data_IF_660672804788
#
_entry.id   IF_660672804788
#
_cell.length_a   1.000
_cell.length_b   1.000
_cell.length_c   1.000
_cell.angle_alpha   90.00
_cell.angle_beta   90.00
_cell.angle_gamma   90.00
#
_symmetry.space_group_name_H-M   'P 1'
#
loop_
_entity.id
_entity.type
_entity.pdbx_description
1 polymer ?
#
# COMPACT_ATOMS: atom_id res chain seq x y z
N UNK A 1 -47.97 -5.53 14.83
CA UNK A 1 -46.53 -5.74 14.30
C UNK A 1 -45.68 -4.14 13.55
N UNK A 2 -45.12 -3.41 14.15
CA UNK A 2 -44.83 -2.27 13.94
C UNK A 2 -43.20 -2.68 13.08
N UNK A 3 -43.10 -1.93 11.85
CA UNK A 3 -41.97 -1.63 11.04
C UNK A 3 -40.86 -2.33 10.70
N UNK A 4 -40.67 -2.95 9.78
CA UNK A 4 -39.23 -3.44 9.20
C UNK A 4 -38.72 -1.56 8.84
N UNK A 5 -37.94 -1.29 9.56
CA UNK A 5 -37.07 -0.21 9.39
C UNK A 5 -35.99 -0.53 8.14
N UNK A 6 -35.87 0.05 6.85
CA UNK A 6 -34.96 -0.21 6.30
C UNK A 6 -33.80 0.61 6.50
N UNK A 7 -33.08 -0.73 7.05
CA UNK A 7 -31.59 0.07 7.76
C UNK A 7 -30.89 -0.86 6.66
N UNK A 8 -30.55 0.27 5.22
CA UNK A 8 -29.46 -0.24 4.05
C UNK A 8 -28.53 -0.16 4.67
N UNK A 9 -27.40 -0.84 4.17
CA UNK A 9 -25.97 0.18 5.32
C UNK A 9 -25.80 1.48 4.85
N UNK A 10 -25.42 2.02 5.82
CA UNK A 10 -24.91 3.30 5.70
C UNK A 10 -23.38 3.39 5.16
N UNK A 11 -23.51 2.99 3.73
CA UNK A 11 -22.03 3.53 2.95
C UNK A 11 -21.51 5.23 2.45
N UNK A 12 -22.06 5.69 3.48
CA UNK A 12 -21.52 7.06 3.59
C UNK A 12 -20.36 7.24 5.08
N UNK A 13 -20.23 6.23 5.79
CA UNK A 13 -18.96 6.20 6.46
C UNK A 13 -17.57 6.33 5.80
N UNK A 14 -17.45 7.97 6.35
CA UNK A 14 -15.95 8.67 6.09
C UNK A 14 -15.12 7.67 6.79
N UNK A 15 -14.41 6.40 6.05
CA UNK A 15 -13.51 5.95 6.42
C UNK A 15 -11.90 6.18 6.67
N UNK A 16 -12.30 7.78 5.94
CA UNK A 16 -10.45 8.33 6.10
C UNK A 16 -10.68 8.94 7.54
N UNK A 17 -11.53 9.36 8.01
CA UNK A 17 -11.92 10.43 9.00
C UNK A 17 -11.71 9.67 10.32
N UNK A 18 -12.19 8.62 10.11
CA UNK A 18 -12.32 7.00 11.05
C UNK A 18 -11.04 6.69 11.12
N UNK A 19 -10.21 6.26 10.40
CA UNK A 19 -8.69 6.13 10.43
C UNK A 19 -7.84 6.84 10.85
N UNK A 20 -7.86 8.96 10.81
CA UNK A 20 -7.52 9.61 11.26
C UNK A 20 -8.09 9.76 12.92
N UNK A 21 -9.21 9.10 13.26
CA UNK A 21 -9.82 9.84 14.22
C UNK A 21 -9.52 8.60 15.40
N UNK A 22 -8.96 7.42 14.99
CA UNK A 22 -8.73 5.92 15.58
C UNK A 22 -7.11 5.66 15.50
N UNK A 23 -6.42 6.81 14.67
CA UNK A 23 -4.96 7.03 14.90
C UNK A 23 -3.75 6.81 16.58
N UNK A 24 -4.58 6.50 16.86
CA UNK A 24 -4.02 6.44 18.40
C UNK A 24 -3.56 4.71 18.66
N UNK A 25 -4.79 3.76 18.34
CA UNK A 25 -4.33 2.53 18.21
C UNK A 25 -2.77 2.32 17.24
N UNK A 26 -2.37 2.87 16.15
CA UNK A 26 -1.55 2.71 15.06
C UNK A 26 -0.35 3.40 16.05
N UNK A 27 -0.44 4.38 16.43
CA UNK A 27 0.81 4.98 17.41
C UNK A 27 1.24 3.87 18.51
N UNK A 28 0.38 3.05 19.02
CA UNK A 28 0.53 2.05 19.89
C UNK A 28 0.86 0.38 19.34
N UNK A 29 0.47 0.58 18.30
CA UNK A 29 0.60 -1.05 17.63
C UNK A 29 2.50 -0.68 16.55
N UNK A 30 2.51 0.64 16.55
CA UNK A 30 3.87 0.95 16.40
C UNK A 30 4.49 0.75 17.28
N UNK A 31 4.66 1.80 18.73
CA UNK A 31 5.15 1.47 19.59
C UNK A 31 5.72 -0.02 19.92
N UNK A 32 4.73 -0.83 20.27
CA UNK A 32 4.97 -2.33 20.14
C UNK A 32 5.76 -2.91 19.57
N UNK A 33 5.71 -2.83 18.07
CA UNK A 33 6.50 -2.95 16.67
C UNK A 33 7.83 -2.39 17.33
N UNK A 34 8.26 -0.89 17.59
CA UNK A 34 9.36 -0.80 17.56
C UNK A 34 10.11 -0.90 18.70
N UNK A 35 9.71 -1.56 19.86
CA UNK A 35 9.54 -2.41 21.01
C UNK A 35 10.57 -3.85 20.34
N UNK A 36 9.93 -4.45 20.17
CA UNK A 36 9.83 -6.02 19.29
C UNK A 36 11.47 -5.82 18.28
N UNK A 37 11.40 -4.89 17.71
CA UNK A 37 12.44 -4.44 17.26
C UNK A 37 13.87 -4.33 17.81
N UNK A 38 14.07 -3.13 18.92
CA UNK A 38 14.58 -2.63 19.75
C UNK A 38 15.33 -4.18 20.79
N UNK A 39 14.29 -4.58 21.41
CA UNK A 39 14.63 -6.22 22.35
C UNK A 39 15.40 -6.83 21.37
N UNK A 40 15.06 -7.36 20.09
CA UNK A 40 15.95 -8.54 19.02
C UNK A 40 17.21 -7.53 18.82
N UNK A 41 17.09 -6.51 18.63
CA UNK A 41 19.19 -6.30 18.13
C UNK A 41 19.63 -5.76 19.33
N UNK A 42 19.12 -5.47 20.57
CA UNK A 42 19.92 -5.88 21.95
C UNK A 42 20.31 -7.23 22.57
N UNK A 43 19.63 -7.98 21.48
CA UNK A 43 20.21 -9.52 21.86
C UNK A 43 21.48 -10.04 21.66
N UNK A 44 22.40 -10.50 22.43
CA UNK A 44 23.28 -11.04 21.97
C UNK A 44 23.75 -12.15 21.21
N UNK A 45 24.73 -11.88 19.77
CA UNK A 45 24.95 -13.01 18.99
C UNK A 45 24.09 -14.51 18.76
N UNK A 46 24.63 -15.18 20.12
CA UNK A 46 23.67 -16.29 20.07
C UNK A 46 23.21 -16.28 21.47
N UNK A 47 21.96 -15.59 21.12
CA UNK A 47 20.77 -15.71 22.26
C UNK A 47 20.36 -16.80 23.13
N UNK A 48 20.16 -17.27 23.77
CA UNK A 48 19.49 -18.61 24.65
C UNK A 48 17.97 -18.17 24.56
N UNK A 49 17.65 -19.56 24.36
CA UNK A 49 15.88 -20.02 24.00
C UNK A 49 15.14 -18.71 24.82
N UNK A 50 15.51 -17.96 26.22
CA UNK A 50 14.35 -17.32 27.05
C UNK A 50 14.91 -15.77 26.50
N UNK A 51 16.04 -15.34 25.57
CA UNK A 51 16.09 -14.07 25.16
C UNK A 51 15.97 -14.26 23.88
N UNK A 52 15.09 -15.17 23.06
CA UNK A 52 14.46 -15.12 21.91
C UNK A 52 12.82 -15.12 22.48
N UNK A 53 12.80 -15.31 23.42
CA UNK A 53 11.06 -15.42 23.45
C UNK A 53 11.02 -13.33 23.99
N UNK A 54 11.56 -13.31 24.58
CA UNK A 54 11.24 -11.82 25.25
C UNK A 54 10.58 -10.37 24.37
N UNK A 55 11.03 -10.27 22.75
CA UNK A 55 10.35 -9.84 21.62
C UNK A 55 8.53 -10.42 21.55
N UNK A 56 8.61 -11.67 21.33
CA UNK A 56 7.32 -12.13 21.09
C UNK A 56 6.15 -11.45 21.14
N UNK A 57 6.23 -11.33 22.86
CA UNK A 57 4.80 -10.81 23.53
C UNK A 57 4.47 -9.49 22.93
N UNK A 58 5.78 -8.65 22.32
CA UNK A 58 5.54 -7.13 21.84
C UNK A 58 4.69 -7.39 20.34
N UNK A 59 5.69 -8.34 19.70
CA UNK A 59 5.08 -8.91 18.70
C UNK A 59 3.39 -9.09 18.45
N UNK A 60 2.93 -9.80 19.29
CA UNK A 60 1.34 -10.24 20.08
C UNK A 60 0.90 -8.86 20.39
N UNK A 61 1.32 -7.97 20.92
CA UNK A 61 0.41 -7.41 21.35
C UNK A 61 0.47 -5.85 20.44
N UNK A 62 1.34 -5.78 19.52
CA UNK A 62 1.26 -5.36 17.96
C UNK A 62 0.36 -5.32 17.05
N UNK A 63 0.00 -6.86 17.14
CA UNK A 63 -1.15 -7.95 16.39
C UNK A 63 -2.29 -7.36 17.18
N UNK A 64 -2.41 -7.60 18.04
CA UNK A 64 -3.57 -7.44 18.96
C UNK A 64 -3.56 -6.00 19.00
N UNK A 65 -3.51 -5.00 19.12
CA UNK A 65 -3.36 -3.33 18.71
C UNK A 65 -4.21 -3.35 17.38
N UNK A 66 -3.64 -3.98 16.47
CA UNK A 66 -4.19 -4.30 14.89
C UNK A 66 -5.85 -4.58 14.73
N UNK A 67 -5.74 -5.63 15.41
CA UNK A 67 -6.73 -6.66 15.35
C UNK A 67 -7.66 -6.06 16.22
N UNK A 68 -7.59 -5.41 17.34
CA UNK A 68 -8.47 -4.23 18.12
C UNK A 68 -9.03 -3.59 17.20
N UNK A 69 -8.45 -3.10 16.43
CA UNK A 69 -8.21 -1.54 15.76
C UNK A 69 -9.54 -2.21 14.41
N UNK A 70 -9.52 -3.27 13.87
CA UNK A 70 -9.94 -4.28 12.63
C UNK A 70 -11.37 -4.27 13.35
N UNK A 71 -11.28 -4.72 14.53
CA UNK A 71 -12.84 -5.27 15.30
C UNK A 71 -13.67 -3.65 15.56
N UNK A 72 -12.95 -2.94 16.07
CA UNK A 72 -13.75 -1.81 16.20
C UNK A 72 -14.21 -0.92 14.92
N UNK A 73 -13.18 -0.87 13.75
CA UNK A 73 -13.83 -0.79 12.12
C UNK A 73 -15.13 -1.36 11.97
N UNK A 74 -14.89 -3.07 12.05
CA UNK A 74 -15.76 -3.80 12.01
C UNK A 74 -17.25 -3.94 12.46
N UNK A 75 -17.10 -3.19 13.94
CA UNK A 75 -18.09 -2.46 14.34
C UNK A 75 -18.87 -1.26 13.99
N UNK A 76 -18.17 -0.68 13.88
CA UNK A 76 -18.76 0.89 13.43
C UNK A 76 -19.47 0.53 11.57
N UNK A 77 -18.64 -0.16 10.73
CA UNK A 77 -19.59 -0.79 9.99
C UNK A 77 -20.46 -1.51 9.61
N UNK A 78 -20.99 -2.33 10.99
CA UNK A 78 -21.66 -2.67 11.22
C UNK A 78 -21.93 -4.49 10.96
N UNK A 79 -20.77 -4.67 10.06
CA UNK A 79 -20.37 -6.19 10.07
C UNK A 79 -18.78 -6.57 9.42
N UNK A 80 -18.24 -7.95 9.91
CA UNK A 80 -17.09 -7.69 9.07
C UNK A 80 -17.70 -8.43 7.65
N UNK A 81 -18.31 -8.47 7.11
CA UNK A 81 -18.47 -8.81 5.81
C UNK A 81 -19.03 -7.32 5.16
N UNK A 82 -19.43 -6.63 5.92
CA UNK A 82 -19.77 -5.19 5.35
C UNK A 82 -17.81 -4.60 5.08
N UNK A 83 -17.47 -4.66 6.05
CA UNK A 83 -15.79 -4.15 6.31
C UNK A 83 -14.95 -4.86 4.81
N UNK A 84 -15.40 -6.18 4.76
CA UNK A 84 -14.38 -7.00 3.55
C UNK A 84 -15.31 -6.45 2.61
N UNK A 85 -16.49 -5.91 2.17
CA UNK A 85 -16.91 -5.46 0.99
C UNK A 85 -16.23 -4.30 0.76
N UNK A 86 -16.21 -3.13 1.96
CA UNK A 86 -15.60 -1.91 2.05
C UNK A 86 -14.30 -1.89 1.65
N UNK A 87 -13.38 -3.29 1.73
CA UNK A 87 -12.15 -2.88 1.19
C UNK A 87 -11.80 -3.01 -0.58
N UNK A 88 -12.93 -3.22 -1.02
CA UNK A 88 -13.08 -3.61 -2.70
C UNK A 88 -13.81 -2.13 -3.25
N UNK A 89 -14.57 -1.35 -2.47
CA UNK A 89 -14.84 -0.24 -2.75
C UNK A 89 -13.84 0.92 -3.42
N UNK A 90 -13.91 1.23 -4.67
CA UNK A 90 -13.20 2.27 -4.83
C UNK A 90 -12.46 3.67 -3.60
N UNK A 91 -13.84 3.82 -2.87
CA UNK A 91 -14.31 5.29 -2.25
C UNK A 91 -13.23 4.81 -0.86
N UNK A 92 -13.07 3.36 -0.56
CA UNK A 92 -12.18 3.26 0.51
C UNK A 92 -10.78 2.54 0.28
N UNK A 93 -10.58 3.27 -1.01
CA UNK A 93 -8.73 2.70 -1.64
C UNK A 93 -7.87 2.78 -0.18
N UNK A 94 -8.21 4.01 0.39
CA UNK A 94 -7.32 4.14 1.51
C UNK A 94 -7.44 3.20 2.59
N UNK A 95 -8.67 2.31 3.35
CA UNK A 95 -8.61 1.36 4.02
C UNK A 95 -7.93 -0.01 3.57
N UNK A 96 -8.05 -0.21 1.98
CA UNK A 96 -7.31 -1.17 1.11
C UNK A 96 -5.51 -1.34 1.60
N UNK A 97 -5.45 -0.02 1.38
CA UNK A 97 -3.83 0.66 1.33
C UNK A 97 -3.28 0.86 2.68
N UNK A 98 -4.05 0.85 3.74
CA UNK A 98 -3.81 0.80 5.07
C UNK A 98 -3.77 -1.04 5.51
N UNK A 99 -4.84 -1.63 5.37
CA UNK A 99 -4.54 -2.90 5.67
C UNK A 99 -3.51 -3.49 5.49
N UNK A 100 -3.41 -3.29 3.83
CA UNK A 100 -1.87 -4.14 3.77
C UNK A 100 -0.63 -3.19 3.48
N UNK A 101 -0.57 -2.84 4.23
CA UNK A 101 0.64 -1.96 4.98
C UNK A 101 0.77 -2.33 6.44
N UNK A 102 -0.38 -2.75 7.43
CA UNK A 102 -0.02 -3.11 7.91
C UNK A 102 0.07 -4.28 8.52
N UNK A 103 -0.55 -5.33 7.43
CA UNK A 103 0.16 -6.93 7.20
C UNK A 103 1.22 -6.94 7.21
N UNK A 104 1.69 -6.33 6.44
CA UNK A 104 2.90 -6.41 5.63
C UNK A 104 3.87 -5.96 7.08
N UNK A 105 3.90 -4.99 7.84
CA UNK A 105 4.46 -4.30 8.76
C UNK A 105 4.57 -5.69 10.13
N UNK A 106 3.62 -5.99 9.98
CA UNK A 106 3.87 -7.19 11.36
C UNK A 106 4.34 -8.39 10.30
N UNK A 107 4.00 -8.65 9.20
CA UNK A 107 5.22 -10.24 8.55
C UNK A 107 6.35 -9.48 8.43
N UNK A 108 6.30 -8.36 8.48
CA UNK A 108 8.34 -7.95 8.41
C UNK A 108 8.97 -8.08 9.88
N UNK A 109 7.93 -7.51 10.94
CA UNK A 109 8.12 -8.23 12.29
C UNK A 109 8.13 -9.31 12.44
N UNK A 110 7.29 -10.44 12.16
CA UNK A 110 7.36 -11.74 12.41
C UNK A 110 8.73 -12.23 11.61
N UNK A 111 9.30 -11.74 11.12
CA UNK A 111 10.33 -12.48 10.14
C UNK A 111 11.82 -12.10 11.06
N UNK A 112 11.88 -10.77 12.19
CA UNK A 112 12.99 -10.78 13.08
C UNK A 112 13.19 -11.94 13.47
N UNK A 113 12.58 -13.33 14.28
CA UNK A 113 13.31 -14.11 14.76
C UNK A 113 14.70 -14.95 13.96
N UNK A 114 14.20 -14.74 12.63
CA UNK A 114 14.90 -16.00 11.24
C UNK A 114 16.67 -15.07 11.11
N UNK A 115 16.57 -14.01 11.46
CA UNK A 115 17.86 -13.68 11.56
C UNK A 115 18.37 -12.86 9.88
N UNK A 116 17.62 -13.40 9.19
CA UNK A 116 17.73 -13.43 7.55
C UNK A 116 17.72 -11.89 6.97
N UNK A 117 17.06 -10.89 8.14
CA UNK A 117 16.36 -9.54 7.45
C UNK A 117 15.14 -9.34 6.17
N UNK A 118 14.95 -10.57 6.40
CA UNK A 118 13.93 -10.95 4.78
C UNK A 118 12.44 -9.82 4.87
N UNK A 119 11.82 -10.43 5.88
CA UNK A 119 10.82 -9.53 6.10
C UNK A 119 10.65 -7.70 6.50
N UNK A 120 12.25 -7.60 6.83
CA UNK A 120 12.56 -6.06 6.50
C UNK A 120 12.69 -5.80 5.16
N UNK A 121 13.25 -6.53 4.68
CA UNK A 121 13.60 -5.90 3.14
C UNK A 121 11.95 -6.30 2.47
N UNK A 122 10.71 -6.97 2.70
CA UNK A 122 9.92 -7.32 2.11
C UNK A 122 8.74 -6.23 2.38
N UNK A 123 8.93 -5.97 3.80
CA UNK A 123 8.70 -4.15 4.31
C UNK A 123 9.07 -2.78 4.06
N UNK A 124 9.85 -2.79 3.16
CA UNK A 124 10.42 -1.65 2.80
C UNK A 124 9.75 -1.92 1.47
N UNK A 125 10.19 -3.03 0.61
CA UNK A 125 9.66 -3.05 -1.06
C UNK A 125 8.01 -2.65 -0.63
N UNK A 126 7.47 -2.84 0.49
CA UNK A 126 5.94 -2.93 -0.15
C UNK A 126 5.57 -1.29 0.29
N UNK A 127 5.99 -0.82 1.55
CA UNK A 127 6.08 0.52 1.98
C UNK A 127 6.50 1.30 0.40
N UNK A 128 7.44 0.84 0.21
CA UNK A 128 8.20 2.12 -1.47
C UNK A 128 7.22 1.56 -2.76
N UNK A 129 6.13 0.31 -2.96
CA UNK A 129 5.40 0.55 -3.80
C UNK A 129 4.17 0.99 -3.25
N UNK A 130 3.90 1.11 -1.75
CA UNK A 130 3.02 2.30 -1.37
C UNK A 130 3.29 3.79 -1.68
N UNK A 131 4.53 3.77 -1.06
CA UNK A 131 4.92 5.39 -1.37
C UNK A 131 4.95 5.84 -2.99
N UNK A 132 5.12 4.85 -4.05
CA UNK A 132 5.22 5.18 -4.96
C UNK A 132 3.55 5.52 -6.09
N UNK A 133 2.88 4.38 -5.51
CA UNK A 133 1.71 4.72 -5.69
C UNK A 133 1.02 6.30 -5.12
N UNK A 134 1.33 6.33 -3.79
CA UNK A 134 0.41 7.54 -3.49
C UNK A 134 1.24 8.74 -4.10
N UNK A 135 2.53 8.55 -4.31
CA UNK A 135 3.40 10.02 -5.13
C UNK A 135 2.56 10.23 -6.22
N UNK A 136 2.14 8.96 -7.18
CA UNK A 136 1.84 9.46 -8.61
C UNK A 136 0.27 9.79 -8.21
N UNK A 137 -0.43 9.41 -7.30
CA UNK A 137 -1.76 9.68 -7.06
C UNK A 137 -1.97 11.30 -6.90
N UNK A 138 -1.27 11.40 -5.99
CA UNK A 138 -0.68 12.84 -5.33
C UNK A 138 -0.63 13.71 -6.53
N UNK A 139 0.30 13.66 -7.44
CA UNK A 139 1.10 14.19 -8.88
C UNK A 139 -0.29 14.44 -9.55
N UNK A 140 -1.04 12.97 -9.91
CA UNK A 140 -2.16 13.15 -10.91
C UNK A 140 -3.62 14.12 -10.11
N UNK A 141 -3.83 14.11 -8.60
CA UNK A 141 -4.96 14.99 -8.20
C UNK A 141 -4.18 15.93 -8.56
N UNK A 142 -2.85 16.59 -8.21
CA UNK A 142 -2.18 17.80 -8.30
C UNK A 142 -2.79 18.38 -9.94
N UNK A 143 -2.51 17.45 -10.81
CA UNK A 143 -2.29 17.85 -12.20
C UNK A 143 -3.75 18.11 -12.54
N UNK A 144 -5.15 17.22 -12.03
CA UNK A 144 -6.40 17.20 -12.15
C UNK A 144 -7.24 18.85 -11.82
N UNK A 145 -6.39 19.89 -11.17
CA UNK A 145 -6.70 20.89 -10.45
C UNK A 145 -6.53 21.59 -11.20
N UNK A 146 -6.07 21.74 -12.16
CA UNK A 146 -5.42 22.01 -13.59
C UNK A 146 -6.61 22.69 -14.99
N UNK A 147 -7.24 21.03 -14.78
CA UNK A 147 -8.00 20.70 -16.07
C UNK A 147 -9.21 20.00 -15.69
N UNK A 148 -9.96 20.86 -16.65
CA UNK A 148 -12.11 21.08 -16.71
C UNK A 148 -12.16 19.67 -16.48
N UNK A 149 -12.99 19.59 -15.65
CA UNK A 149 -13.60 18.13 -15.17
C UNK A 149 -14.46 17.22 -16.64
N UNK A 150 -14.26 17.50 -17.47
CA UNK A 150 -14.96 17.21 -18.82
C UNK A 150 -14.26 15.36 -18.95
N UNK A 151 -15.05 14.77 -19.15
CA UNK A 151 -14.03 13.11 -19.92
C UNK A 151 -13.14 13.25 -20.73
N UNK A 152 -13.52 13.93 -21.48
CA UNK A 152 -12.52 14.05 -22.85
C UNK A 152 -11.41 15.06 -22.16
N UNK A 153 -11.08 15.88 -21.41
CA UNK A 153 -9.87 16.23 -20.55
C UNK A 153 -8.89 15.24 -19.92
N UNK A 154 -9.85 14.41 -18.94
CA UNK A 154 -9.80 13.70 -18.29
C UNK A 154 -9.23 12.30 -18.85
N UNK A 155 -9.42 11.92 -20.24
CA UNK A 155 -9.00 10.83 -20.98
C UNK A 155 -7.39 11.56 -21.48
N UNK A 156 -7.57 12.87 -22.10
CA UNK A 156 -5.95 13.53 -22.99
C UNK A 156 -5.10 13.19 -21.55
N UNK A 157 -5.85 13.88 -20.49
CA UNK A 157 -4.68 14.14 -19.18
C UNK A 157 -3.83 12.70 -18.75
N UNK A 158 -4.54 11.21 -18.92
CA UNK A 158 -4.16 10.23 -19.19
C UNK A 158 -3.04 9.72 -20.06
N UNK A 159 -3.48 10.21 -21.06
CA UNK A 159 -2.15 9.62 -21.99
C UNK A 159 -1.39 10.23 -22.08
N UNK A 160 -1.39 12.27 -22.00
CA UNK A 160 -0.21 12.97 -21.86
C UNK A 160 0.37 12.76 -20.46
N UNK A 161 -0.11 12.23 -19.29
CA UNK A 161 1.27 11.82 -18.15
C UNK A 161 1.79 10.33 -18.46
N UNK A 162 1.36 9.19 -18.49
CA UNK A 162 1.39 7.72 -19.37
C UNK A 162 2.62 7.42 -20.17
N UNK A 163 2.11 8.63 -21.53
CA UNK A 163 2.79 8.23 -22.72
C UNK A 163 4.38 8.93 -21.99
N UNK A 164 4.80 10.01 -21.39
CA UNK A 164 5.72 10.46 -21.18
C UNK A 164 6.36 9.30 -20.22
N UNK A 165 5.69 9.04 -19.26
CA UNK A 165 6.37 8.15 -18.34
C UNK A 165 6.44 6.27 -18.92
N UNK A 166 6.03 5.96 -19.50
CA UNK A 166 6.60 5.01 -20.16
C UNK A 166 8.15 5.21 -21.12
N UNK A 167 8.06 6.42 -21.73
CA UNK A 167 8.93 6.93 -22.23
C UNK A 167 10.51 7.08 -21.22
N UNK A 168 10.18 7.49 -20.25
CA UNK A 168 11.18 7.76 -19.45
C UNK A 168 11.32 6.78 -18.37
N UNK A 169 10.75 5.76 -18.21
CA UNK A 169 10.54 4.50 -17.59
C UNK A 169 12.01 3.44 -18.70
N UNK A 170 11.58 3.43 -19.83
CA UNK A 170 11.69 3.07 -20.72
C UNK A 170 13.83 3.51 -20.95
N UNK A 171 13.77 4.50 -21.16
CA UNK A 171 15.27 5.26 -20.84
C UNK A 171 15.63 4.92 -19.81
N UNK A 172 15.37 5.19 -18.14
CA UNK A 172 15.93 4.60 -17.30
C UNK A 172 16.09 3.21 -17.61
N UNK A 173 15.38 2.18 -17.63
CA UNK A 173 15.54 0.83 -18.16
C UNK A 173 17.19 0.59 -18.90
N UNK A 174 16.85 1.07 -20.12
CA UNK A 174 17.90 1.06 -21.02
C UNK A 174 19.08 1.60 -20.80
N UNK A 175 19.26 2.80 -20.15
CA UNK A 175 20.52 3.49 -19.99
C UNK A 175 21.26 3.50 -18.49
N UNK A 176 20.39 2.73 -17.35
CA UNK A 176 20.65 3.10 -16.29
C UNK A 176 20.76 1.44 -15.75
N UNK A 177 19.58 0.99 -15.74
CA UNK A 177 19.06 -0.17 -15.26
C UNK A 177 19.52 -1.97 -15.84
N UNK A 178 19.70 -1.78 -17.01
CA UNK A 178 19.74 -2.74 -18.07
C UNK A 178 21.12 -3.86 -17.69
N UNK A 179 22.16 -3.19 -17.60
CA UNK A 179 23.58 -4.13 -17.14
C UNK A 179 23.29 -4.22 -15.32
N UNK A 180 22.41 -4.17 -14.45
CA UNK A 180 21.73 -4.87 -13.43
C UNK A 180 20.94 -6.63 -13.45
N UNK A 181 21.32 -7.56 -13.30
CA UNK A 181 20.49 -8.40 -12.77
C UNK A 181 19.85 -8.42 -11.79
N UNK A 182 18.47 -8.74 -12.33
CA UNK A 182 17.63 -9.31 -10.95
C UNK A 182 18.03 -10.29 -9.90
N UNK A 183 17.99 -9.50 -8.74
CA UNK A 183 18.57 -10.18 -7.79
C UNK A 183 16.93 -11.09 -7.13
N UNK A 184 17.02 -12.42 -6.66
CA UNK A 184 15.97 -12.85 -5.63
C UNK A 184 16.59 -12.21 -4.20
N UNK A 185 14.63 -12.19 -3.89
CA UNK A 185 14.63 -11.34 -2.25
C UNK A 185 15.63 -11.96 -1.55
N UNK A 186 15.62 -13.19 -1.58
CA UNK A 186 16.40 -14.53 -0.60
C UNK A 186 17.94 -14.29 -0.52
N UNK A 187 18.27 -13.86 -1.27
CA UNK A 187 20.11 -12.88 -1.62
C UNK A 187 19.85 -11.47 -1.47
N UNK A 188 19.06 -10.80 -0.98
CA UNK A 188 19.14 -9.76 -0.98
C UNK A 188 20.03 -9.21 0.96
N UNK A 189 20.30 -8.76 0.97
CA UNK A 189 21.58 -8.27 2.47
C UNK A 189 20.81 -6.84 2.80
N UNK A 190 20.47 -6.82 3.79
CA UNK A 190 20.75 -5.15 4.63
C UNK A 190 22.02 -4.40 4.73
N UNK A 191 23.29 -5.83 4.72
CA UNK A 191 24.73 -5.21 4.76
C UNK A 191 25.22 -4.60 3.32
N UNK A 192 24.60 -4.60 2.25
CA UNK A 192 24.68 -3.85 1.08
C UNK A 192 23.98 -3.28 0.40
N UNK A 193 23.81 -1.98 0.90
CA UNK A 193 22.63 -0.68 0.40
C UNK A 193 22.42 -0.79 -0.77
N UNK A 194 23.71 -0.60 -1.66
CA UNK A 194 23.69 0.19 -3.32
C UNK A 194 23.32 -1.30 -3.72
N UNK A 195 22.98 -2.13 -3.56
CA UNK A 195 22.95 -3.44 -4.60
C UNK A 195 21.23 -3.50 -4.17
N UNK A 196 20.60 -3.40 -2.56
CA UNK A 196 19.06 -3.09 -2.40
C UNK A 196 18.51 -1.92 -3.16
N UNK A 197 19.02 -0.76 -2.82
CA UNK A 197 19.16 0.73 -3.55
C UNK A 197 18.66 0.13 -5.64
N UNK A 198 19.38 -0.41 -6.06
CA UNK A 198 19.29 -0.69 -7.24
C UNK A 198 17.98 -1.66 -7.87
N UNK A 199 18.04 -2.93 -7.09
CA UNK A 199 16.80 -3.81 -6.92
C UNK A 199 15.67 -3.14 -6.98
N UNK A 200 16.01 -1.98 -5.74
CA UNK A 200 14.38 -0.92 -5.47
C UNK A 200 14.09 -0.04 -6.57
N UNK A 201 15.43 0.79 -7.36
CA UNK A 201 14.90 1.43 -8.59
C UNK A 201 14.35 0.46 -9.35
N UNK A 202 14.94 -1.00 -9.72
CA UNK A 202 14.43 -1.48 -10.92
C UNK A 202 12.98 -2.09 -11.05
N UNK A 203 12.29 -2.29 -9.37
CA UNK A 203 11.50 -2.49 -8.86
C UNK A 203 9.98 -1.36 -9.36
N UNK A 204 10.90 0.12 -8.98
CA UNK A 204 9.92 1.46 -8.65
C UNK A 204 9.53 1.83 -10.01
N UNK A 205 10.72 1.19 -11.10
CA UNK A 205 10.88 1.95 -12.56
C UNK A 205 9.50 0.48 -13.38
N UNK A 206 9.61 -0.66 -13.02
CA UNK A 206 8.59 -1.50 -13.47
C UNK A 206 7.24 -1.15 -13.01
N UNK A 207 7.02 -1.05 -11.83
CA UNK A 207 5.70 -0.28 -11.16
C UNK A 207 5.05 0.70 -11.83
N UNK A 208 6.17 2.11 -12.00
CA UNK A 208 5.39 2.62 -12.84
C UNK A 208 5.16 2.46 -14.43
N UNK A 209 5.94 1.51 -15.03
CA UNK A 209 5.97 1.31 -16.32
C UNK A 209 4.23 0.36 -16.45
N UNK A 210 3.86 -0.38 -15.73
CA UNK A 210 2.88 -1.41 -15.18
C UNK A 210 1.60 -0.26 -15.03
N UNK A 211 2.36 0.57 -14.10
CA UNK A 211 0.78 1.72 -13.77
C UNK A 211 0.48 2.13 -15.28
N UNK A 212 1.58 3.14 -16.02
CA UNK A 212 1.38 4.17 -17.18
C UNK A 212 0.86 2.94 -18.22
N UNK A 213 0.98 1.78 -18.46
CA UNK A 213 0.49 0.51 -19.28
C UNK A 213 -1.19 0.64 -18.93
N UNK A 214 -1.07 0.38 -17.70
CA UNK A 214 -2.58 0.01 -17.79
C UNK A 214 -3.23 1.41 -17.86
N UNK A 215 -3.13 2.53 -17.60
CA UNK A 215 -3.73 3.62 -17.78
C UNK A 215 -3.98 4.35 -19.07
N UNK A 216 -3.01 3.67 -20.08
CA UNK A 216 -3.42 3.28 -21.36
C UNK A 216 -4.38 2.69 -21.91
N UNK A 217 -4.23 1.19 -21.17
CA UNK A 217 -5.24 0.40 -21.66
C UNK A 217 -6.39 0.91 -21.54
N UNK A 218 -6.46 1.33 -20.04
CA UNK A 218 -8.32 1.75 -19.22
C UNK A 218 -8.59 2.76 -20.17
N UNK A 219 -7.85 3.69 -20.70
CA UNK A 219 -7.90 5.00 -21.27
C UNK A 219 -8.53 4.71 -22.80
N UNK A 220 -7.65 3.61 -23.47
CA UNK A 220 -8.09 3.53 -24.52
C UNK A 220 -9.73 2.68 -24.49
N UNK A 221 -9.87 1.88 -23.78
CA UNK A 221 -11.20 0.91 -23.17
C UNK A 221 -12.31 2.34 -23.11
N UNK A 222 -11.85 3.10 -22.66
CA UNK A 222 -12.69 4.33 -22.24
C UNK A 222 -13.14 5.16 -23.74
N UNK A 223 -12.57 5.19 -24.73
CA UNK A 223 -13.49 6.28 -25.51
C UNK A 223 -14.07 5.78 -26.17
N UNK A 224 -14.73 4.89 -26.68
CA UNK A 224 -16.17 4.68 -26.75
C UNK A 224 -17.50 4.97 -26.07
N UNK A 225 -17.15 4.31 -24.42
CA UNK A 225 -17.94 5.04 -23.63
C UNK A 225 -18.21 6.85 -23.34
N UNK A 226 -17.39 7.28 -23.70
CA UNK A 226 -16.66 8.83 -23.60
C UNK A 226 -17.61 9.45 -25.11
N UNK A 227 -16.92 8.85 -26.25
CA UNK A 227 -17.94 9.18 -27.50
C UNK A 227 -19.25 8.80 -27.69
N UNK A 228 -20.16 7.77 -27.14
CA UNK A 228 -20.85 7.05 -26.96
C UNK A 228 -21.99 8.28 -26.17
N UNK A 229 -21.72 8.77 -24.14
CA UNK A 229 -22.47 9.78 -23.55
C UNK A 229 -22.32 11.16 -24.17
N UNK A 230 -21.57 11.89 -25.32
CA UNK A 230 -21.33 12.66 -26.12
C UNK A 230 -22.65 13.00 -26.98
N UNK A 231 -22.94 11.53 -27.31
CA UNK A 231 -23.61 11.15 -29.25
C UNK A 231 -25.27 10.94 -27.69
N UNK A 232 -25.81 10.82 -26.82
CA UNK A 232 -26.78 10.21 -25.97
C UNK A 232 -27.10 11.71 -25.52
N UNK A 233 -26.57 13.04 -25.37
CA UNK A 233 -27.24 14.19 -25.14
C UNK A 233 -27.40 15.33 -26.27
#
# INVERSE_FOLDING_TARGET
>A
MPDKSDDGPQLSVDIANQISTNSGYFVVSGVFAAFAVYIYRTLPANPGPFERFMYIPFIALSIFSAAMFYAHLASEVGSWGSLWEAHFQFKNVDLFFFTTLILTAVSGISSLPTGDGRGVILFLIILMVFASIFLVNAGLRFLLQWIPETAKWRLMLVFSVSIPLLIVCRIVWTSVLNDYSIIPIQQLSLTRPVELGIQFSILLVAILQSMAAMAIIAGLLSIPLVLWDEYSR
#
